data_IF_386590035636
#
_entry.id   IF_386590035636
#
_cell.length_a   1.000
_cell.length_b   1.000
_cell.length_c   1.000
_cell.angle_alpha   90.00
_cell.angle_beta   90.00
_cell.angle_gamma   90.00
#
_symmetry.space_group_name_H-M   'P 1'
#
loop_
_entity.id
_entity.type
_entity.pdbx_description
1 polymer ?
#
# COMPACT_ATOMS: atom_id res chain seq x y z
N UNK A 1 8.67 4.39 -15.60
CA UNK A 1 7.94 5.29 -16.18
C UNK A 1 7.00 5.24 -17.25
N UNK A 2 6.20 4.32 -17.16
CA UNK A 2 4.91 4.35 -18.69
C UNK A 2 3.54 4.71 -17.47
N UNK A 3 3.75 3.86 -15.98
CA UNK A 3 2.72 4.56 -15.09
C UNK A 3 2.54 5.78 -14.87
N UNK A 4 4.24 6.35 -14.29
CA UNK A 4 4.46 8.06 -14.57
C UNK A 4 3.79 8.33 -15.22
N UNK A 5 3.96 8.24 -16.65
CA UNK A 5 3.65 9.10 -17.56
C UNK A 5 2.23 9.29 -17.54
N UNK A 6 1.46 8.00 -17.74
CA UNK A 6 -0.06 7.55 -17.49
C UNK A 6 -0.98 8.69 -16.78
N UNK A 7 -0.52 8.60 -14.93
CA UNK A 7 -1.03 9.71 -14.04
C UNK A 7 -0.66 11.23 -14.50
N UNK A 8 0.62 11.49 -15.16
CA UNK A 8 0.57 12.81 -15.52
C UNK A 8 -0.07 13.70 -16.36
N UNK A 9 -0.59 12.39 -17.62
CA UNK A 9 -1.41 12.64 -18.90
C UNK A 9 -3.13 12.89 -18.39
N UNK A 10 -3.08 11.78 -17.62
CA UNK A 10 -4.71 11.46 -17.17
C UNK A 10 -4.48 11.65 -15.38
N UNK A 11 -4.70 12.92 -14.35
CA UNK A 11 -4.19 13.02 -13.01
C UNK A 11 -5.57 12.35 -12.72
N UNK A 12 -6.51 12.55 -13.06
CA UNK A 12 -8.32 11.84 -12.94
C UNK A 12 -8.29 10.29 -13.05
N UNK A 13 -7.25 9.84 -13.79
CA UNK A 13 -7.06 8.44 -13.96
C UNK A 13 -7.23 7.37 -12.44
N UNK A 14 -7.78 6.38 -12.49
CA UNK A 14 -7.57 5.39 -11.26
C UNK A 14 -6.82 4.36 -10.96
N UNK A 15 -6.18 4.03 -10.54
CA UNK A 15 -5.13 3.48 -10.40
C UNK A 15 -5.48 2.10 -9.65
N UNK A 16 -5.60 0.80 -10.60
CA UNK A 16 -6.12 -0.05 -10.04
C UNK A 16 -4.75 -1.17 -10.17
N UNK A 17 -4.66 -1.90 -8.88
CA UNK A 17 -3.96 -3.14 -8.07
C UNK A 17 -4.62 -4.32 -8.44
N UNK A 18 -4.69 -4.89 -7.39
CA UNK A 18 -5.43 -5.74 -7.05
C UNK A 18 -6.93 -5.94 -7.26
N UNK A 19 -8.06 -5.03 -7.42
CA UNK A 19 -9.47 -4.62 -7.69
C UNK A 19 -10.06 -5.38 -6.65
N UNK A 20 -9.73 -5.07 -5.90
CA UNK A 20 -10.24 -6.23 -4.12
C UNK A 20 -11.60 -5.34 -4.14
N UNK A 21 -10.92 -3.62 -3.69
CA UNK A 21 -12.11 -2.94 -3.33
C UNK A 21 -12.44 -2.06 -4.76
N UNK A 22 -11.67 -1.70 -5.70
CA UNK A 22 -12.35 -1.16 -7.15
C UNK A 22 -13.25 -2.43 -7.64
N UNK A 23 -13.21 -3.51 -8.06
CA UNK A 23 -13.95 -4.39 -8.13
C UNK A 23 -15.52 -4.02 -7.77
N UNK A 24 -15.61 -3.94 -6.14
CA UNK A 24 -17.16 -3.80 -5.88
C UNK A 24 -17.32 -2.80 -5.98
N UNK A 25 -17.00 -1.39 -6.50
CA UNK A 25 -17.61 -0.31 -6.62
C UNK A 25 -17.97 -0.21 -7.90
N UNK A 26 -17.45 -1.08 -8.72
CA UNK A 26 -18.42 -1.89 -9.99
C UNK A 26 -19.53 -2.98 -9.86
N UNK A 27 -19.31 -3.84 -9.13
CA UNK A 27 -19.93 -4.91 -9.17
C UNK A 27 -20.74 -4.43 -7.89
N UNK A 28 -21.16 -3.84 -6.73
CA UNK A 28 -21.68 -3.80 -5.73
C UNK A 28 -22.76 -2.05 -5.79
N UNK A 29 -21.83 -1.08 -5.90
CA UNK A 29 -22.15 0.21 -5.95
C UNK A 29 -22.49 0.71 -7.80
N UNK A 30 -22.04 -0.04 -9.01
CA UNK A 30 -22.60 0.30 -10.13
C UNK A 30 -22.05 1.89 -10.77
N UNK A 31 -20.41 2.01 -9.91
CA UNK A 31 -20.06 3.28 -10.11
C UNK A 31 -19.38 2.77 -11.67
N UNK A 32 -19.41 4.29 -12.31
CA UNK A 32 -18.86 5.08 -13.77
C UNK A 32 -17.30 5.24 -13.12
N UNK A 33 -16.47 4.30 -13.22
CA UNK A 33 -14.93 4.63 -12.82
C UNK A 33 -13.74 5.77 -13.63
N UNK A 34 -14.48 5.91 -14.93
CA UNK A 34 -13.52 6.12 -15.88
C UNK A 34 -12.45 5.89 -16.60
N UNK A 35 -11.54 6.42 -16.74
CA UNK A 35 -9.86 6.00 -17.13
C UNK A 35 -9.54 5.08 -15.85
N UNK A 36 -9.08 3.65 -16.43
CA UNK A 36 -8.28 3.08 -15.20
C UNK A 36 -6.94 2.39 -16.00
N UNK A 37 -5.79 2.35 -14.67
CA UNK A 37 -4.47 2.72 -15.24
C UNK A 37 -4.25 0.95 -14.13
N UNK A 38 -4.10 0.31 -14.76
CA UNK A 38 -4.15 -0.95 -14.18
C UNK A 38 -2.07 -1.35 -14.45
N UNK A 39 -1.70 -1.56 -12.65
CA UNK A 39 -0.23 -1.40 -11.96
C UNK A 39 -0.05 -2.91 -12.39
N UNK A 40 -0.67 -4.06 -12.58
CA UNK A 40 0.29 -4.94 -12.82
C UNK A 40 1.07 -5.43 -14.00
N UNK A 41 1.53 -4.86 -15.09
CA UNK A 41 2.50 -4.78 -15.50
C UNK A 41 3.57 -3.81 -15.02
N UNK A 42 3.94 -3.51 -13.94
CA UNK A 42 4.68 -2.86 -13.80
C UNK A 42 5.35 -3.23 -12.43
N UNK A 43 6.44 -4.30 -12.48
CA UNK A 43 7.23 -4.83 -11.88
C UNK A 43 8.12 -4.82 -10.87
N UNK A 44 8.50 -3.19 -10.98
CA UNK A 44 9.14 -2.93 -9.88
C UNK A 44 8.20 -2.44 -8.73
N UNK A 45 7.06 -2.19 -8.91
CA UNK A 45 5.99 -2.11 -8.12
C UNK A 45 6.16 -3.32 -7.18
N UNK A 46 5.75 -4.21 -7.72
CA UNK A 46 6.02 -5.61 -7.07
C UNK A 46 6.84 -6.07 -6.63
N UNK A 47 8.21 -5.60 -6.07
CA UNK A 47 9.39 -5.97 -5.27
C UNK A 47 9.27 -5.39 -3.96
N UNK A 48 9.53 -6.33 -3.41
CA UNK A 48 10.06 -6.56 -1.71
C UNK A 48 11.44 -6.49 -1.57
N UNK A 49 11.94 -5.32 -1.19
CA UNK A 49 13.23 -5.44 -0.84
C UNK A 49 13.90 -5.17 0.74
N UNK A 50 14.44 -6.36 1.45
CA UNK A 50 15.21 -6.12 2.80
C UNK A 50 16.53 -5.59 2.39
N UNK A 51 16.39 -3.61 2.76
CA UNK A 51 17.22 -2.88 3.27
C UNK A 51 18.31 -3.68 4.77
N UNK A 52 19.05 -2.71 4.81
CA UNK A 52 19.53 -2.61 6.31
C UNK A 52 18.88 -2.23 7.11
N UNK A 53 18.33 -0.92 7.18
CA UNK A 53 17.20 -0.01 7.66
C UNK A 53 16.07 -0.15 7.96
N UNK A 54 15.53 -0.63 6.50
CA UNK A 54 13.95 -0.45 6.15
C UNK A 54 13.44 -1.71 5.05
N UNK A 55 12.61 -2.02 5.45
CA UNK A 55 11.91 -3.24 4.64
C UNK A 55 11.37 -2.66 3.36
N UNK A 56 11.22 -2.32 2.22
CA UNK A 56 10.86 -1.43 1.00
C UNK A 56 9.60 -2.44 0.43
N UNK A 57 8.63 -2.16 0.52
CA UNK A 57 7.51 -3.04 -0.15
C UNK A 57 6.90 -2.11 -1.15
N UNK A 58 7.15 -2.72 -2.48
CA UNK A 58 6.87 -2.21 -3.28
C UNK A 58 4.71 -2.05 -3.54
N UNK A 59 4.01 -0.70 -4.18
CA UNK A 59 2.79 -0.71 -3.71
C UNK A 59 1.68 -1.67 -4.72
N UNK A 60 2.42 -2.69 -5.64
CA UNK A 60 2.15 -3.64 -6.46
C UNK A 60 2.38 -5.09 -5.69
N UNK A 61 2.85 -5.20 -4.71
CA UNK A 61 3.13 -6.11 -3.67
C UNK A 61 1.80 -6.65 -2.94
N UNK A 62 1.47 -7.95 -3.44
CA UNK A 62 0.40 -8.52 -2.34
C UNK A 62 0.38 -8.52 -1.02
N UNK A 63 -0.20 -8.40 -0.22
CA UNK A 63 -0.49 -8.56 0.88
C UNK A 63 -0.11 -9.41 1.62
N UNK A 64 -0.07 -10.85 0.84
CA UNK A 64 0.41 -12.02 1.01
C UNK A 64 1.89 -12.06 1.47
N UNK A 65 2.77 -11.34 0.01
CA UNK A 65 4.27 -11.34 0.40
C UNK A 65 4.37 -10.07 1.23
N UNK A 66 3.56 -9.27 1.36
CA UNK A 66 4.22 -7.76 2.19
C UNK A 66 3.80 -8.43 3.78
N UNK A 67 3.12 -9.27 4.10
CA UNK A 67 3.03 -9.97 5.44
C UNK A 67 3.90 -10.91 5.47
N UNK A 68 4.29 -11.44 4.92
CA UNK A 68 5.65 -12.77 4.86
C UNK A 68 6.63 -11.56 5.07
N UNK A 69 7.21 -10.86 4.41
CA UNK A 69 8.63 -10.50 4.31
C UNK A 69 8.30 -9.52 6.14
N UNK A 70 7.30 -9.06 6.65
CA UNK A 70 7.39 -8.55 7.72
C UNK A 70 7.52 -9.52 8.87
N UNK A 71 7.20 -10.67 8.69
CA UNK A 71 7.06 -11.31 9.53
C UNK A 71 8.70 -12.39 9.99
N UNK A 72 9.71 -11.78 9.55
CA UNK A 72 10.93 -12.05 9.85
C UNK A 72 11.30 -11.15 11.18
N UNK A 73 11.32 -9.56 10.84
CA UNK A 73 10.91 -8.36 11.82
C UNK A 73 9.97 -8.29 12.81
N UNK A 74 9.07 -8.66 12.48
CA UNK A 74 7.66 -8.59 13.31
C UNK A 74 6.81 -9.70 13.56
N UNK A 75 7.58 -10.73 14.36
CA UNK A 75 6.45 -12.19 14.58
C UNK A 75 5.26 -11.67 15.28
N UNK A 76 5.16 -11.04 15.94
CA UNK A 76 4.09 -10.71 16.89
C UNK A 76 2.81 -10.13 15.97
N UNK A 77 2.99 -9.39 15.15
CA UNK A 77 1.62 -9.39 13.92
C UNK A 77 1.61 -10.62 13.39
N UNK A 78 1.78 -11.79 13.46
CA UNK A 78 1.90 -12.94 12.62
C UNK A 78 0.20 -13.55 12.78
N UNK A 79 -0.42 -13.56 13.76
CA UNK A 79 -1.51 -13.60 14.38
C UNK A 79 -2.85 -12.33 13.57
N UNK A 80 -2.65 -11.46 13.08
CA UNK A 80 -3.17 -10.15 12.64
C UNK A 80 -3.23 -10.41 11.40
N UNK A 81 -1.65 -10.82 11.20
CA UNK A 81 -1.63 -10.99 9.13
C UNK A 81 -2.65 -12.60 9.26
N UNK A 82 -2.51 -13.53 9.83
CA UNK A 82 -2.98 -14.71 9.28
C UNK A 82 -4.67 -14.44 9.34
N UNK A 83 -5.46 -13.72 9.96
CA UNK A 83 -7.14 -12.86 10.29
C UNK A 83 -7.14 -11.67 9.48
N UNK A 84 -6.40 -11.41 8.40
CA UNK A 84 -6.40 -10.30 7.64
C UNK A 84 -7.20 -10.86 6.47
N UNK A 85 -8.32 -10.51 6.42
CA UNK A 85 -9.36 -10.81 5.36
C UNK A 85 -8.97 -13.03 4.86
N UNK A 86 -9.41 -12.74 3.48
CA UNK A 86 -9.52 -13.83 3.41
C UNK A 86 -8.43 -14.49 2.69
N UNK A 87 -7.51 -15.70 2.22
CA UNK A 87 -6.32 -15.88 1.25
C UNK A 87 -6.44 -15.79 -0.05
N UNK A 88 -7.79 -15.56 -0.80
CA UNK A 88 -7.60 -15.10 -1.91
C UNK A 88 -7.95 -13.61 -1.61
N UNK A 89 -8.03 -12.90 -1.33
CA UNK A 89 -8.26 -10.92 -1.18
C UNK A 89 -6.30 -10.69 -0.61
N UNK A 90 -5.67 -11.97 0.43
CA UNK A 90 -4.68 -11.19 0.48
C UNK A 90 -3.74 -11.71 -0.87
N UNK A 91 -4.01 -12.65 -1.38
CA UNK A 91 -2.87 -13.21 -3.02
C UNK A 91 -3.32 -11.98 -4.14
N UNK A 92 -5.01 -11.50 -4.03
CA UNK A 92 -5.21 -10.48 -5.05
C UNK A 92 -4.78 -9.06 -4.35
N UNK A 93 -5.16 -8.62 -3.25
CA UNK A 93 -5.33 -7.45 -2.91
C UNK A 93 -3.68 -6.78 -2.38
N UNK A 94 -3.49 -5.65 -2.64
CA UNK A 94 -1.83 -5.29 -2.86
C UNK A 94 -1.88 -4.40 -1.92
N UNK A 95 -0.57 -4.35 -0.79
CA UNK A 95 -0.33 -3.34 0.21
C UNK A 95 -0.61 -1.85 -0.30
N UNK A 96 0.63 -1.38 -1.69
CA UNK A 96 -0.25 0.04 -1.34
C UNK A 96 -1.70 0.52 -1.88
N UNK A 97 -2.28 -0.54 -2.56
CA UNK A 97 -3.72 -0.41 -2.78
C UNK A 97 -4.78 -0.20 -1.39
N UNK A 98 -4.49 -1.35 -0.60
CA UNK A 98 -4.49 -1.23 0.63
C UNK A 98 -4.26 0.13 1.82
N UNK A 99 -3.40 0.87 1.62
CA UNK A 99 -2.66 2.20 2.29
C UNK A 99 -3.52 3.32 1.05
N UNK A 100 -3.35 3.09 0.23
CA UNK A 100 -4.03 4.23 -0.93
C UNK A 100 -5.45 4.14 -0.80
N UNK A 101 -6.06 3.30 -0.28
CA UNK A 101 -7.32 2.97 -0.45
C UNK A 101 -7.92 3.69 1.22
N UNK A 102 -7.28 3.35 2.22
CA UNK A 102 -7.25 4.23 3.44
C UNK A 102 -8.98 3.58 3.77
N UNK A 103 -9.46 2.44 4.10
CA UNK A 103 -10.62 2.11 4.37
C UNK A 103 -10.39 2.20 6.15
N UNK A 104 -11.21 2.91 6.41
CA UNK A 104 -11.37 3.30 8.23
C UNK A 104 -11.37 1.95 8.77
N UNK A 105 -11.77 0.35 8.09
CA UNK A 105 -11.68 -1.38 8.50
C UNK A 105 -10.62 -1.88 8.29
N UNK A 106 -9.61 -1.50 7.17
CA UNK A 106 -8.42 -1.82 7.31
C UNK A 106 -7.37 -2.00 8.57
N UNK A 107 -7.29 -3.04 8.33
CA UNK A 107 -6.29 -3.60 9.94
C UNK A 107 -5.09 -2.95 9.26
N UNK A 108 -4.35 -2.92 8.45
CA UNK A 108 -2.59 -2.96 8.01
C UNK A 108 -2.34 -1.63 8.18
N UNK A 109 -2.94 -0.36 7.94
CA UNK A 109 -2.79 0.78 8.53
C UNK A 109 -2.50 1.25 9.74
N UNK A 110 -3.06 0.83 11.19
CA UNK A 110 -3.03 0.65 12.34
C UNK A 110 -1.46 0.10 13.04
N UNK A 111 -1.44 -0.68 12.11
CA UNK A 111 -0.06 -1.54 12.38
C UNK A 111 0.98 -1.09 11.66
N UNK A 112 1.15 -0.58 10.63
CA UNK A 112 2.09 -0.07 9.69
C UNK A 112 2.38 1.23 10.25
N UNK A 113 1.65 2.15 10.91
CA UNK A 113 1.79 3.03 11.28
C UNK A 113 2.60 3.09 12.96
N UNK A 114 2.21 2.27 14.05
CA UNK A 114 2.75 1.57 14.88
C UNK A 114 4.02 1.35 14.69
N UNK A 115 4.52 0.55 13.18
CA UNK A 115 5.78 0.29 13.01
C UNK A 115 6.63 1.62 12.74
N UNK A 116 6.06 2.90 12.47
CA UNK A 116 7.01 4.12 12.13
C UNK A 116 6.91 4.20 10.21
N UNK A 117 6.44 3.73 9.80
CA UNK A 117 6.43 3.34 8.59
C UNK A 117 5.97 4.81 7.45
N UNK A 118 6.77 4.50 6.59
CA UNK A 118 6.95 5.79 5.49
C UNK A 118 5.93 5.09 4.36
N UNK A 119 5.08 5.91 3.46
CA UNK A 119 4.77 5.94 2.58
C UNK A 119 5.88 6.46 1.33
N UNK A 120 5.93 6.48 0.73
CA UNK A 120 6.66 6.69 -0.54
C UNK A 120 6.03 6.98 -2.10
N UNK A 121 5.39 7.97 -1.88
CA UNK A 121 4.74 9.30 -3.37
C UNK A 121 6.00 8.86 -4.63
N UNK A 122 5.34 8.97 -5.68
CA UNK A 122 6.17 9.39 -6.78
C UNK A 122 4.77 10.29 -8.10
N UNK A 123 5.60 11.39 -8.36
CA UNK A 123 5.17 11.78 -9.71
C UNK A 123 6.01 12.42 -10.86
N UNK A 124 5.70 11.46 -11.63
CA UNK A 124 6.95 12.01 -12.90
C UNK A 124 8.13 10.99 -12.22
N UNK A 125 9.42 12.06 -12.80
CA UNK A 125 11.37 11.15 -11.72
C UNK A 125 10.98 11.59 -10.48
N UNK A 126 9.96 12.30 -10.12
CA UNK A 126 10.52 12.83 -8.17
C UNK A 126 9.71 11.99 -7.61
N UNK A 127 10.26 11.53 -6.30
CA UNK A 127 9.51 10.62 -5.58
C UNK A 127 9.63 11.70 -4.55
N UNK A 128 9.14 11.64 -3.00
CA UNK A 128 8.91 11.99 -1.85
C UNK A 128 8.27 10.87 -0.62
N UNK A 129 8.62 10.85 0.20
CA UNK A 129 8.68 10.33 1.39
C UNK A 129 8.06 11.01 2.68
N UNK A 130 6.65 10.18 3.41
CA UNK A 130 6.37 11.15 4.52
C UNK A 130 6.01 10.10 5.84
N UNK A 131 5.38 10.04 6.55
CA UNK A 131 5.61 9.12 7.61
C UNK A 131 3.95 9.09 7.14
N UNK A 132 3.69 7.46 7.53
CA UNK A 132 1.96 7.13 7.50
C UNK A 132 1.08 7.66 7.51
N UNK A 133 1.44 8.28 9.05
CA UNK A 133 0.16 8.74 10.39
C UNK A 133 0.06 10.35 8.86
N UNK A 134 0.87 10.99 8.30
CA UNK A 134 0.84 12.13 8.35
C UNK A 134 0.11 11.79 6.51
N UNK A 135 -0.11 10.53 6.04
CA UNK A 135 -0.55 10.26 4.50
C UNK A 135 -2.25 10.63 4.77
N UNK A 136 -2.77 10.20 5.82
CA UNK A 136 -3.96 10.24 6.19
C UNK A 136 -4.94 11.84 6.70
N UNK A 137 -5.16 12.89 5.57
CA UNK A 137 -5.43 13.69 6.29
C UNK A 137 -7.16 13.73 7.16
N UNK A 138 -7.62 13.11 6.02
CA UNK A 138 -9.15 13.05 6.57
C UNK A 138 -9.75 11.51 5.96
N UNK A 139 -11.11 11.62 6.32
CA UNK A 139 -11.75 10.18 5.47
C UNK A 139 -11.93 10.43 4.06
N UNK A 140 -11.37 9.35 3.45
CA UNK A 140 -10.98 9.62 2.46
C UNK A 140 -10.36 10.15 1.31
N UNK A 141 -9.34 11.13 1.88
CA UNK A 141 -8.35 12.01 1.88
C UNK A 141 -7.11 11.61 2.40
N UNK A 142 -5.82 11.79 1.34
CA UNK A 142 -5.07 11.79 1.23
C UNK A 142 -4.11 12.81 0.86
N UNK A 143 -2.81 12.46 2.02
CA UNK A 143 -1.83 13.99 1.13
C UNK A 143 -1.16 13.97 -0.39
N UNK A 144 -1.54 13.16 -1.28
CA UNK A 144 -1.80 12.93 -2.28
C UNK A 144 -1.69 14.27 -3.21
N UNK A 145 -0.84 14.42 -4.11
CA UNK A 145 -1.53 15.28 -5.01
C UNK A 145 -1.71 14.94 -6.39
N UNK A 146 -2.42 15.92 -7.39
CA UNK A 146 -2.96 15.22 -8.57
C UNK A 146 -1.89 14.83 -9.43
N UNK A 147 -2.19 13.22 -10.07
CA UNK A 147 -0.94 12.82 -10.51
C UNK A 147 0.14 11.87 -9.69
N UNK A 148 -0.27 12.13 -7.85
CA UNK A 148 0.89 11.28 -7.52
C UNK A 148 0.53 9.76 -7.27
N UNK A 149 1.16 8.79 -7.64
CA UNK A 149 0.56 7.67 -6.92
C UNK A 149 1.78 7.05 -5.57
N UNK A 150 0.98 6.17 -4.92
CA UNK A 150 1.45 5.34 -4.13
C UNK A 150 2.63 4.38 -4.85
N UNK A 151 4.33 4.35 -4.54
CA UNK A 151 5.29 3.77 -5.07
C UNK A 151 5.43 2.39 -4.43
N UNK A 152 6.15 2.68 -2.93
CA UNK A 152 5.95 1.32 -1.96
C UNK A 152 5.67 2.29 -0.77
N UNK A 153 5.92 1.37 0.44
CA UNK A 153 5.60 1.80 1.68
C UNK A 153 7.36 1.10 2.41
N UNK A 154 7.70 1.71 2.78
CA UNK A 154 9.14 1.37 3.51
C UNK A 154 8.62 1.43 5.47
N UNK A 155 9.14 0.16 5.74
CA UNK A 155 8.50 -0.43 7.38
C UNK A 155 10.19 -0.43 7.97
N UNK A 156 10.26 0.61 8.97
CA UNK A 156 11.82 0.79 9.95
C UNK A 156 12.13 -1.16 10.11
N UNK A 157 13.29 -1.73 9.77
CA UNK A 157 13.63 -2.72 10.72
C UNK A 157 13.56 -2.63 11.72
N UNK A 158 13.37 -3.64 12.22
CA UNK A 158 13.22 -3.52 14.45
C UNK A 158 14.73 -3.11 15.09
N UNK A 159 14.60 -2.65 15.60
CA UNK A 159 15.39 -1.97 16.54
C UNK A 159 15.65 -2.82 17.56
N UNK A 160 17.38 -3.34 17.80
CA UNK A 160 16.90 -4.47 18.87
C UNK A 160 16.64 -3.25 20.24
N UNK A 161 15.93 -4.34 20.97
CA UNK A 161 14.82 -3.97 22.42
C UNK A 161 13.42 -3.54 22.52
N UNK A 162 13.20 -2.90 20.73
CA UNK A 162 11.80 -2.95 20.57
C UNK A 162 10.42 -3.75 21.05
N UNK A 163 9.84 -3.70 22.15
CA UNK A 163 8.75 -4.59 22.38
C UNK A 163 7.78 -3.78 21.47
N UNK A 164 7.03 -4.74 20.47
CA UNK A 164 5.68 -4.50 19.90
C UNK A 164 4.62 -5.52 20.61
N UNK A 165 3.30 -5.35 20.55
CA UNK A 165 2.56 -6.07 21.75
C UNK A 165 0.81 -5.74 20.58
N UNK A 166 0.64 -7.03 19.62
CA UNK A 166 -0.63 -7.11 18.98
C UNK A 166 -1.78 -7.78 20.21
N UNK A 167 -2.89 -6.88 20.11
CA UNK A 167 -3.69 -7.38 20.91
C UNK A 167 -5.21 -7.54 20.09
#
# INVERSE_FOLDING_TARGET
DGLAAACAADPGARIVAGATDVGLWITKQHRDLGTLVWTGAVRELALVRAGRDAIEIGAAATLADAFDALDGDYPELREAWQRFASVPIRNAGTLGGNVANGSPIGDSMPALIALGAEVVLRKGSTARAIPLEDFYLAYQKTARVPGEFVASVRVPRRAGGLALRAY
#
